data_IF_371278795825
#
_entry.id   IF_371278795825
#
_cell.length_a   1.000
_cell.length_b   1.000
_cell.length_c   1.000
_cell.angle_alpha   90.00
_cell.angle_beta   90.00
_cell.angle_gamma   90.00
#
_symmetry.space_group_name_H-M   'P 1'
#
loop_
_entity.id
_entity.type
_entity.pdbx_description
1 polymer ?
#
# COMPACT_ATOMS: atom_id res chain seq x y z
N UNK A 1 -16.38 31.99 -42.20
CA UNK A 1 -15.74 31.50 -43.65
C UNK A 1 -15.54 32.28 -45.03
N UNK A 2 -16.14 33.86 -44.70
CA UNK A 2 -16.37 34.36 -45.87
C UNK A 2 -17.07 33.91 -47.26
N UNK A 3 -18.33 33.23 -46.73
CA UNK A 3 -18.32 32.29 -47.68
C UNK A 3 -20.21 33.48 -47.92
N UNK A 4 -20.52 33.25 -49.19
CA UNK A 4 -22.17 33.37 -49.48
C UNK A 4 -22.87 32.65 -49.12
N UNK A 5 -24.67 33.53 -49.07
CA UNK A 5 -25.36 32.44 -48.15
C UNK A 5 -25.60 31.27 -49.02
N UNK A 6 -25.92 31.68 -50.38
CA UNK A 6 -25.89 30.49 -51.52
C UNK A 6 -24.95 29.70 -51.99
N UNK A 7 -24.20 29.50 -51.01
CA UNK A 7 -22.92 28.36 -51.24
C UNK A 7 -22.98 26.91 -51.37
N UNK A 8 -22.60 26.69 -52.55
CA UNK A 8 -22.77 25.30 -52.40
C UNK A 8 -21.80 24.34 -51.88
N UNK A 9 -22.67 23.39 -51.79
CA UNK A 9 -21.91 22.03 -50.30
C UNK A 9 -20.62 22.10 -50.83
N UNK A 10 -20.03 22.05 -51.82
CA UNK A 10 -18.54 21.48 -52.51
C UNK A 10 -17.89 23.07 -52.07
N UNK A 11 -18.62 23.83 -52.18
CA UNK A 11 -17.90 25.48 -51.34
C UNK A 11 -17.56 25.13 -50.19
N UNK A 12 -18.70 25.02 -49.29
CA UNK A 12 -18.20 24.91 -48.07
C UNK A 12 -17.54 23.64 -47.22
N UNK A 13 -17.48 22.78 -48.26
CA UNK A 13 -16.38 21.57 -47.63
C UNK A 13 -15.11 22.16 -47.92
N UNK A 14 -14.85 22.70 -48.45
CA UNK A 14 -13.89 23.33 -49.19
C UNK A 14 -13.05 24.17 -48.31
N UNK A 15 -13.83 25.60 -47.96
CA UNK A 15 -13.72 26.45 -46.82
C UNK A 15 -13.36 25.78 -45.34
N UNK A 16 -14.36 24.55 -45.36
CA UNK A 16 -13.92 24.04 -43.85
C UNK A 16 -12.69 22.77 -43.77
N UNK A 17 -12.13 22.77 -44.91
CA UNK A 17 -11.06 21.77 -44.71
C UNK A 17 -9.73 23.11 -44.69
N UNK A 18 -9.98 23.64 -45.65
CA UNK A 18 -9.37 25.21 -45.38
C UNK A 18 -8.97 25.90 -43.97
N UNK A 19 -9.75 25.64 -43.17
CA UNK A 19 -10.36 25.83 -42.05
C UNK A 19 -9.65 25.24 -40.49
N UNK A 20 -9.62 23.72 -41.02
CA UNK A 20 -9.20 23.17 -40.60
C UNK A 20 -7.72 22.91 -40.35
N UNK A 21 -7.04 22.93 -41.83
CA UNK A 21 -5.57 23.41 -42.28
C UNK A 21 -4.85 24.71 -41.46
N UNK A 22 -5.70 25.66 -41.15
CA UNK A 22 -5.76 26.90 -40.42
C UNK A 22 -4.98 26.33 -39.13
N UNK A 23 -6.18 25.53 -38.40
CA UNK A 23 -6.00 25.02 -36.85
C UNK A 23 -4.66 24.34 -36.91
N UNK A 24 -4.53 23.31 -37.32
CA UNK A 24 -2.96 22.66 -37.47
C UNK A 24 -1.97 23.20 -38.01
N UNK A 25 -1.94 24.71 -38.52
CA UNK A 25 -0.94 25.06 -38.45
C UNK A 25 -0.07 25.60 -37.18
N UNK A 26 1.23 25.31 -37.28
CA UNK A 26 1.95 25.50 -35.67
C UNK A 26 2.16 27.54 -35.39
N UNK A 27 1.63 28.23 -36.31
CA UNK A 27 1.69 29.68 -35.80
C UNK A 27 0.14 30.14 -34.97
N UNK A 28 -0.88 28.91 -34.49
CA UNK A 28 -1.73 29.13 -33.35
C UNK A 28 -1.46 28.67 -32.19
N UNK A 29 -0.60 27.84 -31.75
CA UNK A 29 -0.05 27.34 -31.09
C UNK A 29 0.31 28.47 -29.93
N UNK A 30 0.90 29.49 -30.50
CA UNK A 30 0.91 30.82 -29.44
C UNK A 30 0.28 31.74 -28.80
N UNK A 31 -0.86 31.29 -29.22
CA UNK A 31 -1.52 32.44 -28.47
C UNK A 31 -2.50 31.64 -27.32
N UNK A 32 -2.21 31.68 -26.47
CA UNK A 32 -2.53 31.09 -24.96
C UNK A 32 -4.16 31.44 -24.64
N UNK A 33 -5.07 30.13 -24.88
CA UNK A 33 -6.46 30.88 -24.21
C UNK A 33 -6.94 29.70 -23.04
N UNK A 34 -7.67 30.38 -22.41
CA UNK A 34 -8.09 29.07 -21.44
C UNK A 34 -9.05 27.98 -21.72
N UNK A 35 -8.41 26.66 -21.04
CA UNK A 35 -8.80 25.70 -22.59
C UNK A 35 -10.50 25.17 -21.80
N UNK A 36 -11.01 26.30 -20.87
CA UNK A 36 -12.49 25.81 -20.85
C UNK A 36 -13.74 26.84 -21.87
N UNK A 37 -13.05 27.86 -22.85
CA UNK A 37 -14.22 28.58 -23.72
C UNK A 37 -13.95 27.86 -25.42
N UNK A 38 -12.65 27.06 -25.34
CA UNK A 38 -12.93 26.17 -26.07
C UNK A 38 -13.69 24.53 -26.55
N UNK A 39 -14.04 23.93 -25.63
CA UNK A 39 -14.75 23.05 -25.72
C UNK A 39 -16.17 23.58 -25.65
N UNK A 40 -16.69 24.78 -25.41
CA UNK A 40 -17.55 24.77 -25.25
C UNK A 40 -18.11 25.76 -26.64
N UNK A 41 -17.32 26.82 -27.23
CA UNK A 41 -17.55 26.68 -28.79
C UNK A 41 -17.18 25.37 -29.85
N UNK A 42 -16.54 24.13 -29.12
CA UNK A 42 -16.35 23.05 -30.17
C UNK A 42 -17.82 22.47 -30.25
N UNK A 43 -18.53 22.24 -28.57
CA UNK A 43 -19.84 22.00 -28.37
C UNK A 43 -21.00 22.89 -29.51
N UNK A 44 -21.03 24.04 -29.17
CA UNK A 44 -21.64 24.84 -30.20
C UNK A 44 -21.44 24.87 -31.35
N UNK A 45 -20.88 24.74 -31.93
CA UNK A 45 -20.32 24.39 -33.21
C UNK A 45 -21.04 22.95 -33.84
N UNK A 46 -20.73 22.09 -32.95
CA UNK A 46 -21.19 20.88 -33.19
C UNK A 46 -22.86 20.74 -33.03
N UNK A 47 -23.26 21.33 -32.03
CA UNK A 47 -24.97 21.85 -32.49
C UNK A 47 -25.73 22.36 -33.52
N UNK A 48 -24.81 23.77 -33.95
CA UNK A 48 -25.09 24.08 -34.93
C UNK A 48 -24.48 23.32 -35.94
N UNK A 49 -23.86 22.37 -36.26
CA UNK A 49 -23.95 21.20 -37.69
C UNK A 49 -24.79 20.50 -37.54
N UNK A 50 -25.04 19.86 -36.27
CA UNK A 50 -26.57 18.64 -36.21
C UNK A 50 -27.68 19.27 -36.18
N UNK A 51 -27.79 20.57 -36.31
CA UNK A 51 -29.05 21.24 -36.48
C UNK A 51 -28.60 21.85 -38.11
N UNK A 52 -28.07 21.92 -38.72
CA UNK A 52 -27.74 22.31 -40.48
C UNK A 52 -28.04 20.82 -40.70
N UNK A 53 -27.66 20.40 -40.64
CA UNK A 53 -27.53 18.57 -40.93
C UNK A 53 -28.90 17.79 -41.37
N UNK A 54 -29.55 18.08 -40.30
CA UNK A 54 -30.73 17.43 -40.06
C UNK A 54 -31.89 18.01 -40.45
N UNK A 55 -32.73 18.35 -41.42
CA UNK A 55 -34.12 18.73 -41.89
C UNK A 55 -34.94 19.01 -40.87
N UNK A 56 -34.94 17.78 -40.19
CA UNK A 56 -36.51 17.55 -38.91
C UNK A 56 -35.94 18.55 -37.59
N UNK A 57 -34.47 18.85 -37.49
CA UNK A 57 -34.21 19.73 -36.78
C UNK A 57 -34.11 21.06 -36.70
N UNK A 58 -34.05 21.67 -38.01
CA UNK A 58 -33.67 22.54 -38.82
C UNK A 58 -35.67 23.22 -38.77
N UNK A 59 -36.37 22.30 -38.92
CA UNK A 59 -37.91 23.15 -39.03
C UNK A 59 -38.40 22.80 -37.51
N UNK A 60 -37.80 22.53 -36.46
CA UNK A 60 -37.93 22.39 -35.05
C UNK A 60 -37.78 23.74 -34.29
N UNK A 61 -36.28 24.34 -34.83
CA UNK A 61 -35.25 25.51 -34.98
C UNK A 61 -36.23 26.91 -35.16
N UNK A 62 -36.85 26.78 -36.96
CA UNK A 62 -37.54 27.27 -37.50
C UNK A 62 -38.54 27.68 -36.82
N UNK A 63 -39.29 26.77 -36.35
CA UNK A 63 -40.79 26.84 -35.47
C UNK A 63 -40.68 27.80 -33.80
N UNK A 64 -39.33 27.19 -33.43
CA UNK A 64 -38.83 27.71 -32.33
C UNK A 64 -39.03 29.51 -32.34
N UNK A 65 -38.35 29.40 -33.58
CA UNK A 65 -38.20 31.60 -33.76
C UNK A 65 -39.18 32.28 -34.25
N UNK A 66 -40.28 31.17 -34.77
CA UNK A 66 -41.49 31.59 -35.35
C UNK A 66 -42.72 32.12 -34.30
N UNK A 67 -42.49 31.12 -33.20
CA UNK A 67 -43.23 31.39 -32.04
C UNK A 67 -43.11 32.57 -30.84
N UNK A 68 -41.89 33.71 -31.43
CA UNK A 68 -42.03 34.69 -30.55
C UNK A 68 -42.16 35.60 -31.45
N UNK A 69 -43.38 35.51 -32.63
CA UNK A 69 -44.08 36.95 -32.87
C UNK A 69 -45.96 36.55 -33.13
N UNK A 70 -46.70 36.46 -32.25
CA UNK A 70 -48.09 36.57 -32.50
C UNK A 70 -48.74 36.73 -30.47
N UNK A 71 -49.37 37.80 -30.96
CA UNK A 71 -50.12 38.68 -30.17
C UNK A 71 -51.42 38.13 -29.55
N UNK A 72 -51.63 38.44 -28.20
CA UNK A 72 -52.95 38.85 -27.19
C UNK A 72 -54.21 37.82 -26.59
N UNK A 73 -53.73 37.75 -25.33
CA UNK A 73 -54.93 37.47 -24.30
C UNK A 73 -55.88 37.41 -24.81
N UNK A 74 -57.36 36.25 -23.86
CA UNK A 74 -56.91 36.12 -22.24
C UNK A 74 -56.82 34.92 -21.81
N UNK A 75 -57.11 34.95 -20.16
CA UNK A 75 -57.11 33.79 -18.98
C UNK A 75 -56.62 32.87 -18.56
N UNK A 76 -55.65 32.68 -17.29
CA UNK A 76 -55.39 32.01 -16.51
C UNK A 76 -54.27 31.79 -15.80
N UNK A 77 -54.21 32.12 -14.47
CA UNK A 77 -53.25 31.73 -13.51
C UNK A 77 -51.93 31.72 -13.73
N UNK A 78 -51.44 32.65 -12.59
CA UNK A 78 -49.65 33.58 -11.70
C UNK A 78 -49.37 31.72 -11.47
N UNK A 79 -48.74 31.47 -12.73
CA UNK A 79 -47.29 30.57 -11.89
C UNK A 79 -46.12 31.36 -11.18
N UNK A 80 -45.78 31.51 -10.80
CA UNK A 80 -44.24 32.24 -10.23
C UNK A 80 -42.98 31.43 -10.38
N UNK A 81 -42.31 31.46 -10.93
CA UNK A 81 -41.17 30.80 -11.59
C UNK A 81 -40.24 30.72 -10.50
N UNK A 82 -39.86 29.69 -9.82
CA UNK A 82 -39.09 29.00 -8.56
C UNK A 82 -37.57 30.13 -8.06
N UNK A 83 -37.10 30.70 -7.21
CA UNK A 83 -36.21 31.45 -7.36
C UNK A 83 -35.16 30.57 -7.27
N UNK A 84 -33.60 31.35 -7.82
CA UNK A 84 -32.20 30.65 -7.70
C UNK A 84 -31.89 29.79 -6.51
N UNK A 85 -32.57 29.76 -4.98
CA UNK A 85 -31.96 29.19 -4.56
C UNK A 85 -32.67 27.73 -4.15
N UNK A 86 -34.12 27.80 -4.72
CA UNK A 86 -34.78 26.62 -4.61
C UNK A 86 -34.28 25.56 -5.85
N UNK A 87 -33.95 26.69 -7.23
CA UNK A 87 -33.44 25.85 -8.08
C UNK A 87 -31.88 24.87 -7.54
N UNK A 88 -30.77 25.91 -6.65
CA UNK A 88 -29.71 25.37 -6.57
C UNK A 88 -30.03 24.54 -5.06
N UNK A 89 -31.32 23.95 -4.64
CA UNK A 89 -31.77 23.22 -3.55
C UNK A 89 -32.23 22.21 -4.76
N UNK A 90 -32.38 21.71 -5.68
CA UNK A 90 -33.14 21.24 -6.58
C UNK A 90 -32.08 20.04 -7.51
N UNK A 91 -30.96 21.40 -7.36
CA UNK A 91 -29.64 20.17 -8.35
C UNK A 91 -29.11 20.04 -7.14
N UNK A 92 -29.22 20.52 -5.64
CA UNK A 92 -28.60 19.78 -4.69
C UNK A 92 -29.09 18.25 -4.38
N UNK A 93 -30.30 18.14 -4.83
CA UNK A 93 -30.97 16.80 -4.22
C UNK A 93 -30.95 16.03 -5.41
N UNK A 94 -30.88 16.77 -6.76
CA UNK A 94 -31.01 16.06 -8.17
C UNK A 94 -29.53 15.14 -7.94
N UNK A 95 -28.45 15.72 -7.78
CA UNK A 95 -27.16 15.32 -7.59
C UNK A 95 -26.61 14.14 -6.38
N UNK A 96 -27.96 13.77 -5.86
CA UNK A 96 -27.55 12.21 -5.09
C UNK A 96 -28.13 11.19 -6.18
N UNK A 97 -27.15 10.40 -6.68
CA UNK A 97 -26.94 9.16 -7.42
C UNK A 97 -27.76 8.41 -6.15
N UNK A 98 -28.95 7.97 -5.80
CA UNK A 98 -29.82 7.76 -4.94
C UNK A 98 -28.86 6.41 -4.81
N UNK A 99 -28.07 5.92 -4.06
CA UNK A 99 -27.41 4.47 -3.85
C UNK A 99 -28.53 3.94 -2.70
N UNK A 100 -29.53 3.26 -3.68
CA UNK A 100 -30.43 2.07 -2.92
C UNK A 100 -30.21 1.86 -1.39
N UNK A 101 -28.92 1.47 -1.70
CA UNK A 101 -28.78 0.68 0.50
C UNK A 101 -28.11 1.61 1.15
N UNK A 102 -27.75 2.96 0.84
CA UNK A 102 -27.42 4.16 1.36
C UNK A 102 -28.47 4.31 2.06
N UNK A 103 -29.48 5.21 1.60
CA UNK A 103 -31.13 5.36 1.65
C UNK A 103 -31.89 4.58 2.82
N UNK A 104 -31.69 3.29 2.38
CA UNK A 104 -32.25 1.84 3.13
C UNK A 104 -31.79 2.01 4.69
N UNK A 105 -30.62 2.54 5.05
CA UNK A 105 -29.80 2.18 6.38
C UNK A 105 -29.83 3.67 6.80
N UNK A 106 -29.77 4.62 5.67
CA UNK A 106 -29.86 5.94 6.59
C UNK A 106 -28.49 6.98 6.65
N UNK A 107 -27.51 6.26 5.40
CA UNK A 107 -25.98 6.68 5.64
C UNK A 107 -25.82 8.05 4.86
N UNK A 108 -25.58 8.91 5.31
CA UNK A 108 -25.32 10.82 4.75
C UNK A 108 -24.28 10.09 3.43
N UNK A 109 -23.40 9.80 3.06
CA UNK A 109 -22.74 8.66 2.66
C UNK A 109 -22.49 7.67 2.53
N UNK A 110 -21.69 6.93 1.07
CA UNK A 110 -21.13 5.59 1.32
C UNK A 110 -20.38 5.43 2.17
N UNK A 111 -20.34 4.75 3.66
CA UNK A 111 -19.27 4.07 4.55
C UNK A 111 -17.91 3.63 3.82
N UNK A 112 -18.00 2.84 3.00
CA UNK A 112 -16.96 2.16 2.38
C UNK A 112 -16.67 1.95 0.57
N UNK A 113 -16.60 3.70 0.79
CA UNK A 113 -16.24 4.17 -0.64
C UNK A 113 -15.02 4.14 -0.68
N UNK A 114 -14.13 3.72 -2.58
CA UNK A 114 -12.54 3.15 -2.84
C UNK A 114 -12.30 5.23 -3.06
N UNK A 115 -13.35 5.71 -2.94
CA UNK A 115 -12.60 7.24 -3.13
C UNK A 115 -11.64 7.75 -2.16
N UNK A 116 -10.39 8.13 -1.94
CA UNK A 116 -9.72 8.73 -0.89
C UNK A 116 -9.89 9.93 -0.18
N UNK A 117 -11.20 9.87 0.67
CA UNK A 117 -11.72 10.59 1.61
C UNK A 117 -11.19 11.05 3.18
N UNK A 118 -10.33 11.86 3.46
CA UNK A 118 -9.15 11.96 4.64
C UNK A 118 -10.26 11.92 6.05
N UNK A 119 -11.87 11.95 5.93
CA UNK A 119 -12.80 11.52 7.41
C UNK A 119 -13.02 10.29 7.46
N UNK A 120 -13.06 9.54 6.15
CA UNK A 120 -12.68 7.79 6.64
C UNK A 120 -11.97 7.47 7.12
N UNK A 121 -10.44 8.27 7.15
CA UNK A 121 -9.04 7.52 7.80
C UNK A 121 -9.01 7.58 8.93
N UNK A 122 -8.89 5.93 9.20
CA UNK A 122 -8.61 5.60 10.53
C UNK A 122 -7.19 5.26 10.95
N UNK A 123 -6.86 6.07 11.50
CA UNK A 123 -5.35 5.99 12.05
C UNK A 123 -5.38 5.06 12.76
N UNK A 124 -4.52 3.41 12.51
CA UNK A 124 -4.52 2.89 13.73
C UNK A 124 -3.03 3.24 14.35
N UNK A 125 -3.23 2.25 15.51
CA UNK A 125 -1.73 2.78 16.30
C UNK A 125 -0.24 2.81 15.53
N UNK A 126 -0.22 1.94 14.53
CA UNK A 126 0.94 1.99 13.69
C UNK A 126 0.90 2.52 12.54
N UNK A 127 -0.22 3.30 11.95
CA UNK A 127 0.32 4.22 10.99
C UNK A 127 0.36 5.55 12.37
N UNK A 128 -0.05 6.26 13.16
CA UNK A 128 0.44 7.31 14.23
C UNK A 128 2.04 7.05 14.18
N UNK A 129 2.29 5.65 14.10
CA UNK A 129 3.75 5.42 14.68
C UNK A 129 4.53 5.99 13.65
N UNK A 130 4.33 5.23 12.04
CA UNK A 130 4.86 5.67 10.96
C UNK A 130 4.90 7.41 10.96
N UNK A 131 3.59 7.76 11.28
CA UNK A 131 3.40 9.25 11.33
C UNK A 131 4.31 10.00 11.50
N UNK A 132 4.51 9.67 13.11
CA UNK A 132 5.11 10.26 14.35
C UNK A 132 6.67 10.34 13.74
N UNK A 133 7.24 9.11 13.50
CA UNK A 133 8.48 9.27 12.62
C UNK A 133 8.75 9.96 11.24
N UNK A 134 7.87 10.49 10.20
CA UNK A 134 7.39 10.84 8.99
C UNK A 134 8.08 12.36 9.46
N UNK A 135 6.73 12.63 10.57
CA UNK A 135 7.66 14.50 10.83
C UNK A 135 8.91 14.46 11.73
N UNK A 136 9.14 13.55 12.55
CA UNK A 136 10.81 13.84 12.70
C UNK A 136 11.21 13.75 11.69
N UNK A 137 11.31 12.70 10.72
CA UNK A 137 12.35 13.13 9.69
C UNK A 137 12.21 14.21 8.76
N UNK A 138 10.81 14.51 9.12
CA UNK A 138 11.08 15.82 8.70
C UNK A 138 11.76 17.25 8.49
N UNK A 139 11.29 16.91 10.13
CA UNK A 139 12.07 17.76 11.77
C UNK A 139 13.39 18.16 11.50
N UNK A 140 13.97 16.86 11.09
CA UNK A 140 15.66 16.52 11.39
C UNK A 140 16.36 17.13 10.19
N UNK A 141 15.39 16.98 9.00
CA UNK A 141 16.12 17.80 7.22
C UNK A 141 16.76 16.21 7.19
N UNK A 142 16.61 15.28 7.06
CA UNK A 142 16.68 13.88 6.82
C UNK A 142 16.51 13.98 5.36
N UNK A 143 17.24 14.19 4.50
CA UNK A 143 17.39 13.97 2.95
C UNK A 143 16.72 13.13 2.16
N UNK A 144 16.33 11.87 2.28
CA UNK A 144 15.34 10.68 2.03
C UNK A 144 14.69 9.93 3.36
N UNK A 145 13.62 10.22 2.82
CA UNK A 145 12.43 9.08 3.66
C UNK A 145 11.55 8.20 2.42
N UNK A 146 11.43 6.92 3.14
CA UNK A 146 10.95 6.06 2.04
C UNK A 146 9.59 5.22 2.99
N UNK A 147 8.36 5.36 2.69
CA UNK A 147 7.26 4.39 2.89
C UNK A 147 6.68 3.42 1.93
N UNK A 148 7.01 2.14 1.74
CA UNK A 148 6.58 0.59 1.41
C UNK A 148 5.43 0.65 2.28
N UNK A 149 4.53 -0.58 1.00
CA UNK A 149 3.69 -0.98 1.72
C UNK A 149 2.62 -1.41 0.88
N UNK A 150 1.92 -2.75 0.77
CA UNK A 150 1.46 -3.16 0.00
C UNK A 150 -0.05 -2.38 -0.45
N UNK A 151 -0.49 -2.87 -1.69
CA UNK A 151 -1.31 -1.84 -3.01
C UNK A 151 -2.53 -2.07 -1.91
N UNK A 152 -3.22 -1.03 -1.56
CA UNK A 152 -4.57 -0.13 -0.80
C UNK A 152 -4.34 -0.20 0.66
N UNK A 153 -2.95 -0.34 1.47
CA UNK A 153 -2.91 -0.02 2.57
C UNK A 153 -3.00 1.43 3.18
N UNK A 154 -3.27 1.76 2.30
CA UNK A 154 -3.69 3.53 2.63
C UNK A 154 -2.68 4.25 2.73
N UNK A 155 -1.59 4.06 1.73
CA UNK A 155 -0.09 5.23 1.81
C UNK A 155 -0.17 6.15 1.72
N UNK A 156 -1.04 6.55 0.25
CA UNK A 156 -1.30 7.81 -0.10
C UNK A 156 -2.18 8.73 0.50
N UNK A 157 -3.14 8.04 1.05
CA UNK A 157 -4.31 8.43 2.20
C UNK A 157 -3.92 8.80 3.41
N UNK A 158 -3.12 8.17 3.82
CA UNK A 158 -2.04 8.90 4.52
C UNK A 158 -1.03 9.54 4.76
N UNK A 159 -0.54 9.89 3.79
CA UNK A 159 0.71 10.80 3.42
C UNK A 159 -0.63 12.09 2.85
N UNK A 160 -1.02 12.35 1.86
CA UNK A 160 -1.95 13.52 1.81
C UNK A 160 -2.75 13.91 2.61
N UNK A 161 -3.28 13.18 3.93
CA UNK A 161 -3.98 13.77 5.07
C UNK A 161 -2.93 14.68 6.04
N UNK A 162 -1.70 13.55 6.65
CA UNK A 162 -0.95 14.12 7.29
C UNK A 162 0.05 15.61 6.48
N UNK A 163 0.54 15.66 5.34
CA UNK A 163 0.74 16.95 4.26
C UNK A 163 -0.58 18.43 4.83
N UNK A 164 -1.73 17.68 4.61
CA UNK A 164 -2.49 18.81 4.68
C UNK A 164 -2.29 19.79 6.59
N UNK A 165 -1.70 18.83 7.04
CA UNK A 165 -1.70 19.51 8.58
C UNK A 165 -0.12 20.47 8.62
N UNK A 166 0.70 19.94 7.85
CA UNK A 166 1.76 20.33 7.86
C UNK A 166 2.10 21.81 6.66
N UNK A 167 1.11 22.10 6.45
CA UNK A 167 1.19 23.42 5.17
C UNK A 167 1.59 24.64 5.35
N UNK A 168 1.53 25.12 7.18
CA UNK A 168 2.35 25.83 7.48
C UNK A 168 3.80 26.26 7.23
N UNK A 169 4.32 25.37 7.59
CA UNK A 169 5.85 25.23 7.72
C UNK A 169 6.42 25.16 6.10
N UNK A 170 6.03 24.26 5.55
CA UNK A 170 6.51 23.40 4.34
C UNK A 170 5.19 23.48 3.34
N UNK A 171 7.14 23.63 2.21
CA UNK A 171 6.07 23.86 0.29
C UNK A 171 6.75 22.23 -0.10
N UNK A 172 5.59 22.03 -0.57
CA UNK A 172 5.25 20.26 -0.68
C UNK A 172 5.12 20.47 -2.17
N UNK A 173 5.94 19.76 -3.11
CA UNK A 173 5.53 18.57 -4.51
C UNK A 173 5.07 17.83 -4.56
N UNK A 174 4.02 17.78 -4.94
CA UNK A 174 3.40 15.98 -4.94
C UNK A 174 3.38 15.54 -6.45
N UNK A 175 3.92 14.70 -6.51
CA UNK A 175 4.23 13.48 -8.09
C UNK A 175 3.92 12.39 -7.70
N UNK A 176 2.09 12.61 -8.19
CA UNK A 176 1.43 11.08 -8.35
C UNK A 176 1.59 10.05 -9.23
N UNK A 177 2.09 10.39 -10.79
CA UNK A 177 2.28 9.62 -11.90
C UNK A 177 4.02 9.64 -12.50
N UNK A 178 4.73 8.65 -11.66
CA UNK A 178 5.90 8.73 -11.52
C UNK A 178 6.48 8.29 -13.20
N UNK A 179 5.75 7.74 -14.13
CA UNK A 179 6.19 7.39 -15.00
C UNK A 179 6.35 8.40 -16.25
N UNK A 180 7.90 9.35 -16.08
CA UNK A 180 8.26 9.95 -16.55
C UNK A 180 9.52 10.04 -16.66
N UNK A 181 10.06 11.02 -17.24
CA UNK A 181 11.20 10.84 -17.56
C UNK A 181 12.25 12.24 -16.87
N UNK A 182 13.27 12.00 -16.62
CA UNK A 182 14.30 13.12 -15.95
C UNK A 182 13.51 14.56 -16.23
N UNK A 183 13.73 15.11 -17.27
CA UNK A 183 13.17 16.24 -17.97
C UNK A 183 12.03 16.11 -16.85
N UNK A 184 10.52 15.69 -17.51
CA UNK A 184 9.18 15.56 -17.31
C UNK A 184 9.44 15.35 -15.30
N UNK A 185 10.24 14.92 -14.67
CA UNK A 185 10.04 14.91 -13.24
C UNK A 185 10.78 16.47 -13.09
N UNK A 186 11.77 17.08 -13.24
CA UNK A 186 12.20 18.42 -12.82
C UNK A 186 11.24 19.25 -12.74
N UNK A 187 10.35 19.38 -13.97
CA UNK A 187 9.25 20.28 -14.82
C UNK A 187 7.71 20.05 -14.22
N UNK A 188 7.57 18.49 -13.47
CA UNK A 188 6.64 18.78 -12.61
C UNK A 188 6.92 19.20 -11.13
N UNK A 189 8.29 18.96 -10.58
CA UNK A 189 8.69 19.62 -9.63
C UNK A 189 8.47 21.04 -9.36
N UNK A 190 9.06 21.92 -10.38
CA UNK A 190 8.88 23.30 -10.56
C UNK A 190 7.67 23.42 -10.33
N UNK A 191 6.59 22.72 -11.33
CA UNK A 191 5.37 23.14 -11.74
C UNK A 191 4.53 23.12 -10.36
N UNK A 192 4.73 22.11 -9.57
CA UNK A 192 3.84 22.12 -8.68
C UNK A 192 4.39 22.98 -7.08
N UNK A 193 5.70 23.17 -7.94
CA UNK A 193 6.00 24.34 -6.31
C UNK A 193 5.96 26.04 -7.23
N UNK A 194 5.29 26.03 -8.05
CA UNK A 194 4.92 27.10 -8.83
C UNK A 194 6.07 27.87 -9.49
N UNK A 195 6.64 27.32 -9.67
CA UNK A 195 8.09 28.15 -10.67
C UNK A 195 7.71 27.46 -12.03
N UNK A 196 8.39 28.01 -13.07
CA UNK A 196 9.09 28.41 -14.30
C UNK A 196 9.26 26.74 -14.77
N UNK A 197 8.27 26.02 -15.56
CA UNK A 197 8.89 24.63 -15.97
C UNK A 197 9.13 24.44 -17.44
N UNK A 198 8.77 25.70 -18.38
CA UNK A 198 8.70 25.14 -19.78
C UNK A 198 9.98 25.37 -20.45
N UNK A 199 11.20 24.57 -19.53
CA UNK A 199 12.54 25.25 -20.06
C UNK A 199 12.85 23.28 -20.78
N UNK A 200 13.12 23.04 -21.93
CA UNK A 200 13.77 21.73 -22.09
C UNK A 200 15.20 21.19 -21.96
N UNK A 201 16.16 22.58 -20.99
CA UNK A 201 17.60 22.44 -20.19
C UNK A 201 17.29 22.11 -18.69
N UNK A 202 17.45 20.48 -18.52
CA UNK A 202 17.73 20.40 -17.10
C UNK A 202 18.45 20.86 -15.78
N UNK A 203 19.27 21.38 -16.53
CA UNK A 203 20.22 22.78 -15.86
C UNK A 203 19.64 23.85 -15.53
N UNK A 204 19.16 24.35 -16.55
CA UNK A 204 18.06 26.01 -16.01
C UNK A 204 16.60 25.48 -15.12
N UNK A 205 15.87 24.36 -15.34
CA UNK A 205 15.34 23.84 -14.34
C UNK A 205 15.89 24.07 -12.88
N UNK A 206 17.03 22.90 -13.10
CA UNK A 206 17.70 23.28 -11.60
C UNK A 206 17.78 24.74 -11.07
N UNK A 207 18.86 25.31 -11.71
CA UNK A 207 18.81 26.60 -11.44
C UNK A 207 18.15 27.03 -10.78
N UNK A 208 16.58 27.03 -11.51
CA UNK A 208 15.33 27.85 -11.01
C UNK A 208 15.22 27.17 -9.78
N UNK A 209 15.25 25.56 -9.79
CA UNK A 209 14.57 25.44 -8.70
C UNK A 209 15.54 25.68 -7.74
N UNK A 210 16.95 25.45 -7.29
CA UNK A 210 17.95 25.93 -6.74
C UNK A 210 17.99 27.14 -6.02
N UNK A 211 17.95 28.28 -6.66
CA UNK A 211 16.99 29.49 -6.52
C UNK A 211 15.97 29.98 -5.45
N UNK A 212 15.10 28.56 -5.84
CA UNK A 212 13.99 28.84 -4.92
C UNK A 212 13.90 28.27 -3.62
N UNK A 213 14.49 27.17 -3.70
CA UNK A 213 14.87 26.51 -2.57
C UNK A 213 15.99 27.39 -1.56
N UNK A 214 17.32 28.04 -2.02
CA UNK A 214 17.91 29.08 -0.92
C UNK A 214 16.70 30.21 -0.39
N UNK A 215 15.65 31.10 -1.57
CA UNK A 215 14.76 31.75 -0.96
C UNK A 215 14.12 31.05 0.04
N UNK A 216 13.57 29.75 0.24
CA UNK A 216 12.52 29.34 0.94
C UNK A 216 13.05 29.62 2.43
N UNK A 217 14.68 29.34 2.20
CA UNK A 217 15.31 28.33 3.41
C UNK A 217 15.76 29.71 4.25
N UNK A 218 15.92 30.90 3.46
CA UNK A 218 15.95 31.95 4.02
C UNK A 218 14.81 32.52 4.64
N UNK A 219 13.49 32.51 4.22
CA UNK A 219 12.47 32.33 5.34
C UNK A 219 12.20 31.58 6.35
N UNK A 220 12.94 30.58 6.58
CA UNK A 220 12.71 29.89 7.24
C UNK A 220 11.99 28.40 6.64
N UNK A 221 11.45 28.56 5.88
CA UNK A 221 10.49 27.30 5.31
C UNK A 221 11.27 26.08 4.50
N UNK A 222 10.62 25.37 4.54
CA UNK A 222 11.41 23.92 4.25
C UNK A 222 10.59 23.52 2.93
N UNK A 223 11.18 22.95 2.12
CA UNK A 223 10.97 22.36 0.50
C UNK A 223 10.46 20.36 1.05
N UNK A 224 9.78 20.20 0.42
CA UNK A 224 9.35 18.70 0.18
C UNK A 224 8.74 18.18 -1.11
N UNK A 225 9.49 17.12 -1.43
CA UNK A 225 9.40 16.09 -2.91
C UNK A 225 8.87 14.84 -2.20
N UNK A 226 7.65 14.67 -3.09
CA UNK A 226 6.86 13.21 -2.41
C UNK A 226 6.49 13.12 -3.75
N UNK A 227 7.17 11.78 -3.57
CA UNK A 227 6.80 10.64 -4.83
C UNK A 227 6.27 9.44 -4.68
N UNK A 228 5.16 9.52 -5.40
CA UNK A 228 4.26 8.16 -5.30
C UNK A 228 4.33 7.15 -5.91
N UNK A 229 3.96 6.00 -6.06
CA UNK A 229 3.80 5.12 -6.31
C UNK A 229 5.53 4.78 -7.04
N UNK A 230 6.57 5.12 -6.79
CA UNK A 230 7.95 5.37 -6.45
C UNK A 230 8.88 4.04 -7.35
N UNK A 231 8.28 2.76 -7.37
CA UNK A 231 8.52 1.19 -7.97
C UNK A 231 8.16 1.93 -9.33
N UNK A 232 7.78 2.58 -10.14
CA UNK A 232 7.55 2.97 -11.47
C UNK A 232 8.32 3.73 -11.80
N UNK A 233 9.18 3.93 -11.27
CA UNK A 233 10.33 5.05 -11.73
C UNK A 233 11.77 3.76 -12.19
N UNK A 234 12.10 5.10 -13.38
CA UNK A 234 12.86 4.09 -14.27
C UNK A 234 14.26 4.71 -13.43
N UNK A 235 15.44 3.74 -13.23
CA UNK A 235 17.08 4.06 -12.84
C UNK A 235 17.59 5.58 -12.90
N UNK A 236 17.50 5.73 -14.31
CA UNK A 236 17.58 7.18 -14.74
C UNK A 236 17.46 8.31 -13.91
N UNK A 237 15.76 8.37 -13.43
CA UNK A 237 15.23 9.32 -13.00
C UNK A 237 15.28 9.25 -11.40
N UNK A 238 15.56 7.79 -10.84
CA UNK A 238 15.90 7.59 -8.95
C UNK A 238 17.55 8.49 -9.13
N UNK A 239 18.49 7.99 -10.03
CA UNK A 239 19.40 8.77 -10.04
C UNK A 239 19.44 10.45 -10.23
N UNK A 240 18.85 10.96 -11.11
CA UNK A 240 18.26 12.72 -11.20
C UNK A 240 17.75 12.94 -9.82
N UNK A 241 16.70 11.87 -9.23
CA UNK A 241 15.84 12.17 -7.72
C UNK A 241 17.39 12.14 -6.83
N UNK A 242 18.50 11.16 -7.13
CA UNK A 242 19.73 11.11 -5.97
C UNK A 242 20.65 12.96 -6.52
N UNK A 243 20.66 12.96 -7.53
CA UNK A 243 21.27 14.75 -8.13
C UNK A 243 20.95 15.68 -7.17
N UNK A 244 19.20 15.88 -7.17
CA UNK A 244 18.29 16.63 -6.56
C UNK A 244 18.97 17.11 -5.18
N UNK A 245 18.78 15.62 -4.13
CA UNK A 245 19.20 15.75 -3.18
C UNK A 245 20.45 16.37 -2.32
N UNK A 246 21.57 16.55 -3.73
CA UNK A 246 22.97 17.13 -3.13
C UNK A 246 22.34 18.76 -3.14
N UNK A 247 21.39 19.49 -3.23
CA UNK A 247 20.95 20.50 -3.47
C UNK A 247 21.09 20.86 -2.02
N UNK A 248 22.61 21.65 -1.21
CA UNK A 248 22.28 21.79 0.20
C UNK A 248 23.32 22.86 0.48
N UNK A 249 23.11 23.76 1.64
CA UNK A 249 24.62 24.72 1.51
C UNK A 249 25.50 23.70 2.22
N UNK A 250 26.28 24.53 2.50
CA UNK A 250 27.89 23.92 3.83
C UNK A 250 27.14 23.47 4.60
N UNK A 251 26.18 23.51 5.24
CA UNK A 251 25.55 23.01 6.62
C UNK A 251 24.51 22.45 6.71
N UNK A 252 23.43 22.53 5.81
CA UNK A 252 21.84 22.24 5.40
C UNK A 252 21.25 21.89 4.44
N UNK A 253 20.47 20.84 4.17
CA UNK A 253 19.80 20.35 3.02
C UNK A 253 18.55 21.15 2.34
N UNK A 254 18.64 21.46 1.45
CA UNK A 254 17.96 22.47 1.08
C UNK A 254 16.47 21.90 0.62
N UNK A 255 16.49 20.55 0.44
CA UNK A 255 15.50 19.72 -0.15
C UNK A 255 15.24 18.26 0.56
N UNK A 256 14.30 17.78 1.07
CA UNK A 256 13.69 16.81 1.41
C UNK A 256 12.63 15.90 0.20
N UNK A 257 13.31 14.63 0.35
CA UNK A 257 12.59 13.71 -0.83
C UNK A 257 11.92 12.75 0.16
N UNK A 258 10.64 12.40 0.00
CA UNK A 258 10.09 11.11 0.22
C UNK A 258 9.90 9.87 -0.72
N UNK A 259 9.73 8.59 -1.11
CA UNK A 259 9.60 7.67 -1.45
C UNK A 259 8.71 7.24 -1.56
N UNK A 260 7.25 7.08 -1.69
CA UNK A 260 6.23 6.13 -1.45
C UNK A 260 6.14 5.01 -2.80
N UNK A 261 5.88 4.00 -2.37
CA UNK A 261 6.19 2.71 -3.37
C UNK A 261 5.33 1.70 -2.66
N UNK A 262 5.41 0.70 -3.24
CA UNK A 262 5.35 -0.69 -2.92
C UNK A 262 6.54 -1.77 -2.82
N UNK A 263 6.40 -2.51 -2.04
CA UNK A 263 7.58 -3.55 -1.80
C UNK A 263 8.76 -3.53 -2.74
N UNK A 264 8.12 -3.80 -3.96
CA UNK A 264 8.67 -3.79 -5.44
C UNK A 264 9.99 -3.08 -5.29
N UNK A 265 9.69 -1.20 -4.94
CA UNK A 265 10.51 -0.26 -4.56
C UNK A 265 11.81 -1.01 -4.07
N UNK A 266 11.98 -1.31 -2.77
CA UNK A 266 13.05 -2.06 -2.27
C UNK A 266 13.91 -2.95 -3.18
N UNK A 267 13.15 -3.93 -3.84
CA UNK A 267 14.06 -4.93 -4.91
C UNK A 267 15.21 -3.98 -5.80
N UNK A 268 13.87 -2.43 -6.37
CA UNK A 268 14.50 -1.60 -7.47
C UNK A 268 15.89 -0.95 -6.48
N UNK A 269 15.82 -0.35 -5.43
CA UNK A 269 16.69 0.09 -4.38
C UNK A 269 18.06 -0.63 -4.12
N UNK A 270 17.38 -2.38 -4.16
CA UNK A 270 18.99 -3.11 -3.86
C UNK A 270 19.49 -3.47 -4.94
N UNK A 271 19.28 -2.56 -6.42
CA UNK A 271 20.07 -2.76 -6.94
C UNK A 271 21.29 -1.95 -7.26
N UNK A 272 22.74 -2.67 -7.90
CA UNK A 272 24.36 -2.17 -7.83
C UNK A 272 24.21 -0.90 -8.44
N UNK A 273 23.36 -0.22 -9.20
CA UNK A 273 23.65 0.66 -9.95
C UNK A 273 23.11 1.92 -9.34
N UNK A 274 22.29 1.26 -8.39
CA UNK A 274 21.12 2.50 -7.05
C UNK A 274 21.49 2.61 -5.41
N UNK A 275 22.64 1.75 -5.87
CA UNK A 275 23.61 1.51 -4.23
C UNK A 275 23.23 2.94 -3.26
N UNK A 276 24.02 4.01 -4.20
CA UNK A 276 24.26 5.20 -3.63
C UNK A 276 23.19 6.40 -3.44
N UNK A 277 21.98 6.35 -3.66
CA UNK A 277 20.69 6.55 -3.29
C UNK A 277 20.26 5.62 -2.06
N UNK A 278 20.45 4.29 -2.67
CA UNK A 278 19.73 3.58 -1.10
C UNK A 278 20.70 3.86 -0.04
N UNK A 279 21.73 4.07 -0.29
CA UNK A 279 22.73 4.78 1.21
C UNK A 279 22.25 6.10 1.69
N UNK A 280 21.26 7.08 0.93
CA UNK A 280 21.15 8.29 1.24
C UNK A 280 19.62 8.27 2.36
N UNK A 281 18.87 7.00 2.17
CA UNK A 281 17.53 6.71 2.89
C UNK A 281 17.83 6.65 4.09
N UNK A 282 17.32 7.86 4.87
CA UNK A 282 18.81 7.64 6.27
C UNK A 282 16.27 7.24 7.09
N UNK A 283 16.06 6.97 6.94
CA UNK A 283 14.43 6.43 7.24
C UNK A 283 13.73 5.87 5.95
N UNK A 284 13.30 4.66 7.05
CA UNK A 284 12.89 3.47 6.02
C UNK A 284 11.48 3.04 7.09
N UNK A 285 10.16 3.18 6.67
CA UNK A 285 9.09 2.29 7.15
C UNK A 285 8.18 1.69 5.77
N UNK A 286 7.62 0.65 6.53
CA UNK A 286 6.92 -0.43 5.80
C UNK A 286 5.34 -0.22 6.97
N UNK A 287 4.64 0.38 5.59
CA UNK A 287 3.41 0.34 6.02
C UNK A 287 2.09 -1.35 5.97
N UNK A 288 1.99 -1.58 7.21
CA UNK A 288 1.64 -3.26 7.13
C UNK A 288 0.31 -3.30 7.08
N UNK A 289 -0.16 -4.37 6.59
CA UNK A 289 -1.22 -4.27 6.93
C UNK A 289 -2.70 -4.72 8.03
N UNK A 290 -3.85 -4.13 8.52
CA UNK A 290 -4.64 -3.98 9.71
C UNK A 290 -4.59 -5.25 10.07
N UNK A 291 -4.00 -5.43 11.35
CA UNK A 291 -4.39 -6.69 12.25
C UNK A 291 -5.85 -6.70 12.52
N UNK A 292 -6.33 -7.92 13.27
CA UNK A 292 -7.81 -7.95 13.22
C UNK A 292 -8.23 -7.15 14.28
N UNK A 293 -7.88 -6.50 15.42
CA UNK A 293 -8.63 -5.76 15.90
C UNK A 293 -8.41 -4.67 16.05
N UNK A 294 -7.34 -3.80 14.81
CA UNK A 294 -7.36 -2.42 13.85
C UNK A 294 -8.42 -2.72 12.76
N UNK A 295 -8.63 -4.14 12.12
CA UNK A 295 -9.71 -4.18 11.05
C UNK A 295 -10.83 -3.63 11.52
N UNK A 296 -11.42 -4.35 12.68
CA UNK A 296 -12.99 -4.46 13.55
C UNK A 296 -12.76 -2.56 13.79
N UNK A 297 -12.19 -1.67 14.78
CA UNK A 297 -11.86 -0.36 14.34
C UNK A 297 -12.13 0.49 13.33
N UNK A 298 -11.23 -0.26 12.15
CA UNK A 298 -11.82 0.80 10.95
C UNK A 298 -12.96 0.41 10.74
N UNK A 299 -13.41 -0.92 10.55
CA UNK A 299 -14.43 -1.00 10.29
C UNK A 299 -15.78 -0.51 10.86
N UNK A 300 -15.94 -0.25 12.00
CA UNK A 300 -16.63 0.62 12.96
C UNK A 300 -16.38 2.01 12.82
N UNK A 301 -15.16 2.79 12.71
CA UNK A 301 -14.96 3.99 12.14
C UNK A 301 -15.50 4.47 11.13
N UNK A 302 -15.37 3.82 10.08
CA UNK A 302 -16.24 4.10 8.93
C UNK A 302 -17.58 4.13 8.60
N UNK A 303 -18.43 3.32 9.68
CA UNK A 303 -19.43 3.22 10.28
C UNK A 303 -19.79 4.32 10.68
N UNK A 304 -19.43 4.89 11.84
CA UNK A 304 -19.86 5.99 12.53
C UNK A 304 -19.76 6.96 11.92
N UNK A 305 -18.55 7.18 11.22
CA UNK A 305 -18.71 8.62 9.98
C UNK A 305 -19.53 8.60 9.28
N UNK A 306 -20.05 7.33 8.31
CA UNK A 306 -21.11 7.91 7.46
C UNK A 306 -22.74 8.24 8.12
N UNK A 307 -22.87 7.56 9.48
CA UNK A 307 -24.12 7.25 9.87
C UNK A 307 -24.31 7.43 11.40
N UNK A 308 -23.50 7.55 12.23
CA UNK A 308 -23.52 8.29 13.59
C UNK A 308 -23.83 6.42 14.16
N UNK A 309 -23.98 6.33 15.78
CA UNK A 309 -24.10 5.36 16.44
C UNK A 309 -25.52 4.87 15.77
N UNK A 310 -25.51 2.92 15.26
CA UNK A 310 -26.34 2.26 16.13
C UNK A 310 -26.91 1.49 15.06
N UNK A 311 -27.53 1.35 14.00
CA UNK A 311 -28.29 1.12 12.80
C UNK A 311 -27.83 0.22 12.18
N UNK A 312 -26.69 -0.01 11.75
CA UNK A 312 -25.96 -1.42 10.71
C UNK A 312 -24.71 -1.96 12.00
N UNK A 313 -24.82 -3.15 12.30
CA UNK A 313 -23.95 -3.70 12.57
C UNK A 313 -23.45 -5.18 12.37
N UNK A 314 -22.51 -4.74 12.05
CA UNK A 314 -20.92 -6.14 11.67
C UNK A 314 -21.37 -6.81 13.11
N UNK A 315 -21.22 -8.27 12.68
CA UNK A 315 -21.43 -9.47 13.72
C UNK A 315 -20.06 -9.44 14.09
N UNK A 316 -18.99 -10.10 15.44
CA UNK A 316 -17.48 -9.80 15.44
C UNK A 316 -17.25 -11.04 14.33
N UNK A 317 -18.31 -12.80 14.37
CA UNK A 317 -17.56 -13.18 13.34
C UNK A 317 -17.67 -12.70 11.90
N UNK A 318 -18.34 -11.82 11.44
CA UNK A 318 -18.58 -11.24 10.51
C UNK A 318 -17.19 -10.29 9.87
N UNK A 319 -16.79 -9.54 11.09
CA UNK A 319 -15.63 -8.94 11.06
C UNK A 319 -14.15 -9.75 10.83
N UNK A 320 -14.24 -10.57 11.73
CA UNK A 320 -13.18 -12.10 11.54
C UNK A 320 -13.30 -12.22 9.88
N UNK A 321 -14.54 -12.80 9.81
CA UNK A 321 -14.40 -13.41 8.14
C UNK A 321 -13.98 -12.13 7.45
N UNK A 322 -13.98 -10.74 7.04
CA UNK A 322 -13.58 -9.91 6.40
C UNK A 322 -12.25 -9.79 6.55
N UNK A 323 -11.73 -9.74 7.62
CA UNK A 323 -10.08 -9.90 8.32
C UNK A 323 -9.37 -10.56 7.40
N UNK A 324 -10.03 -12.28 7.29
CA UNK A 324 -9.37 -13.52 6.67
C UNK A 324 -9.28 -13.29 5.28
N UNK A 325 -10.32 -12.65 4.88
CA UNK A 325 -10.26 -12.68 3.48
C UNK A 325 -9.49 -11.49 2.88
N UNK A 326 -9.33 -10.22 3.58
CA UNK A 326 -8.80 -9.23 3.06
C UNK A 326 -7.75 -9.01 3.89
N UNK A 327 -6.65 -10.01 4.30
CA UNK A 327 -5.70 -10.20 4.94
C UNK A 327 -5.52 -8.63 5.88
N UNK A 328 -6.27 -7.63 6.30
CA UNK A 328 -6.68 -6.40 6.27
C UNK A 328 -6.27 -5.21 6.18
N UNK A 329 -5.74 -5.62 4.49
CA UNK A 329 -5.57 -5.00 3.96
C UNK A 329 -7.00 -3.61 3.30
N UNK A 330 -7.09 -2.52 3.66
CA UNK A 330 -8.50 -1.41 3.79
C UNK A 330 -8.60 -1.72 2.60
N UNK A 331 -8.34 -1.75 1.22
CA UNK A 331 -9.14 -1.34 -0.15
C UNK A 331 -9.96 -2.86 -0.15
N UNK A 332 -9.05 -3.46 0.15
CA UNK A 332 -10.02 -5.17 0.21
C UNK A 332 -11.29 -5.50 1.44
N UNK A 333 -11.09 -4.56 2.30
CA UNK A 333 -11.73 -4.62 3.25
C UNK A 333 -13.05 -3.66 2.73
N UNK A 334 -12.89 -2.83 2.22
CA UNK A 334 -13.97 -1.93 1.42
C UNK A 334 -14.86 -2.42 0.92
N UNK A 335 -14.14 -3.29 -0.54
CA UNK A 335 -14.34 -3.81 -1.67
C UNK A 335 -15.63 -4.86 -0.79
N UNK A 336 -15.00 -5.80 0.41
CA UNK A 336 -16.19 -6.42 0.64
C UNK A 336 -17.17 -6.03 1.76
N UNK A 337 -17.21 -5.35 2.70
CA UNK A 337 -18.00 -4.19 3.42
C UNK A 337 -18.88 -3.64 2.73
N UNK A 338 -18.58 -3.54 1.37
CA UNK A 338 -19.87 -2.62 0.48
C UNK A 338 -20.42 -3.35 -0.08
N UNK A 339 -20.29 -4.64 -0.68
CA UNK A 339 -20.84 -5.46 -0.91
C UNK A 339 -21.57 -6.46 -0.15
N UNK A 340 -21.40 -6.48 0.97
CA UNK A 340 -21.82 -7.31 2.21
C UNK A 340 -23.02 -6.69 2.59
N UNK A 341 -22.53 -5.03 2.43
CA UNK A 341 -23.69 -4.40 2.90
C UNK A 341 -25.14 -4.36 1.99
N UNK A 342 -24.72 -4.23 0.72
CA UNK A 342 -25.81 -4.77 -0.91
C UNK A 342 -26.33 -5.58 -0.39
N UNK A 343 -25.82 -7.13 -0.39
CA UNK A 343 -26.49 -8.24 0.00
C UNK A 343 -27.32 -7.91 1.18
N UNK A 344 -26.94 -7.50 2.04
CA UNK A 344 -27.82 -7.72 3.60
C UNK A 344 -28.83 -6.50 2.93
N UNK A 345 -28.83 -5.21 2.32
CA UNK A 345 -30.13 -4.78 1.72
C UNK A 345 -30.61 -5.70 0.99
N UNK A 346 -30.36 -6.17 -0.08
CA UNK A 346 -31.45 -7.16 -0.73
C UNK A 346 -32.22 -8.38 -0.31
N UNK A 347 -31.68 -8.37 1.03
CA UNK A 347 -32.60 -9.65 2.48
C UNK A 347 -32.77 -8.26 3.03
N UNK A 348 -33.28 -7.33 3.37
CA UNK A 348 -33.68 -6.22 4.03
C UNK A 348 -33.33 -6.71 5.98
N UNK A 349 -32.28 -7.22 6.35
CA UNK A 349 -31.27 -6.72 7.39
C UNK A 349 -30.46 -6.10 7.39
N UNK A 350 -30.62 -5.55 8.47
CA UNK A 350 -29.42 -4.53 9.29
C UNK A 350 -28.40 -4.94 10.28
N UNK A 351 -28.14 -6.81 10.14
CA UNK A 351 -27.23 -7.34 10.61
C UNK A 351 -26.51 -8.31 10.02
N UNK A 352 -25.10 -7.81 9.42
CA UNK A 352 -24.18 -8.55 8.59
C UNK A 352 -23.62 -9.46 8.98
N UNK A 353 -23.87 -10.73 9.25
CA UNK A 353 -23.73 -12.24 9.24
C UNK A 353 -22.56 -12.39 9.06
N UNK A 354 -21.57 -13.77 8.91
CA UNK A 354 -20.53 -14.16 8.44
C UNK A 354 -20.93 -15.07 7.00
N UNK A 355 -22.50 -14.91 6.90
CA UNK A 355 -23.16 -15.82 5.81
C UNK A 355 -22.98 -14.95 4.78
N UNK A 356 -23.54 -13.50 5.04
CA UNK A 356 -23.64 -12.37 4.29
C UNK A 356 -22.00 -11.77 3.62
N UNK A 357 -21.28 -12.15 4.50
CA UNK A 357 -20.14 -11.74 3.98
C UNK A 357 -18.90 -13.10 3.04
N UNK A 358 -19.48 -14.39 3.23
CA UNK A 358 -19.03 -15.58 2.60
C UNK A 358 -19.87 -15.48 0.71
N UNK A 359 -21.51 -14.83 1.63
CA UNK A 359 -21.59 -14.38 -0.25
C UNK A 359 -21.03 -13.27 -0.74
N UNK A 360 -20.91 -12.34 -0.22
CA UNK A 360 -20.00 -10.87 -0.68
C UNK A 360 -18.85 -11.39 -1.54
N UNK A 361 -17.54 -12.06 -0.85
CA UNK A 361 -16.40 -12.95 -1.08
C UNK A 361 -16.80 -13.90 -2.49
N UNK A 362 -17.44 -14.51 -2.68
CA UNK A 362 -18.04 -15.10 -3.45
C UNK A 362 -18.30 -14.41 -4.74
N UNK A 363 -19.38 -13.37 -4.63
CA UNK A 363 -19.90 -12.79 -5.52
C UNK A 363 -18.40 -11.91 -6.12
N UNK A 364 -17.23 -11.41 -5.28
CA UNK A 364 -16.57 -10.47 -5.77
C UNK A 364 -15.33 -11.55 -6.79
N UNK A 365 -15.07 -12.49 -5.74
CA UNK A 365 -14.58 -13.88 -6.80
C UNK A 365 -12.59 -13.26 -6.46
N UNK A 366 -11.42 -14.35 -6.41
CA UNK A 366 -10.64 -14.00 -6.58
C UNK A 366 -9.53 -14.22 -4.86
N UNK A 367 -10.30 -14.19 -4.05
CA UNK A 367 -10.15 -13.46 -2.65
C UNK A 367 -9.87 -15.24 -1.95
N UNK A 368 -8.78 -15.39 -1.23
CA UNK A 368 -8.18 -16.59 -0.61
C UNK A 368 -8.51 -15.86 0.67
N UNK A 369 -8.83 -16.73 1.90
CA UNK A 369 -8.53 -16.65 3.09
C UNK A 369 -7.28 -16.82 3.58
N UNK A 370 -6.87 -15.82 4.56
CA UNK A 370 -5.82 -16.66 5.92
C UNK A 370 -6.24 -18.04 6.11
N UNK A 371 -5.55 -18.46 6.17
CA UNK A 371 -5.31 -20.45 6.57
C UNK A 371 -5.15 -20.04 7.61
N UNK A 372 -5.56 -20.47 8.68
CA UNK A 372 -5.93 -20.26 10.56
C UNK A 372 -5.17 -21.69 10.58
N UNK A 373 -3.64 -21.43 11.13
CA UNK A 373 -3.15 -22.92 11.67
C UNK A 373 -3.63 -23.53 12.33
N UNK A 374 -4.50 -23.19 13.48
CA UNK A 374 -5.79 -23.86 14.10
C UNK A 374 -6.52 -24.78 13.19
N UNK A 375 -7.15 -24.35 11.99
CA UNK A 375 -7.59 -25.12 11.32
C UNK A 375 -7.08 -26.03 10.27
N UNK A 376 -5.99 -25.99 10.16
CA UNK A 376 -4.93 -26.77 9.36
C UNK A 376 -4.95 -28.29 10.45
N UNK A 377 -4.05 -27.51 11.74
CA UNK A 377 -3.86 -28.62 13.08
C UNK A 377 -5.06 -28.89 13.42
N UNK A 378 -6.42 -28.61 13.59
CA UNK A 378 -7.79 -29.49 13.77
C UNK A 378 -8.31 -30.11 12.59
N UNK A 379 -7.79 -30.06 11.19
CA UNK A 379 -8.73 -30.80 9.99
C UNK A 379 -7.76 -31.78 9.99
N UNK A 380 -6.32 -31.95 10.06
CA UNK A 380 -5.23 -32.65 9.23
C UNK A 380 -4.67 -33.36 10.59
N UNK A 381 -3.71 -32.79 11.33
CA UNK A 381 -3.50 -32.87 12.67
C UNK A 381 -4.21 -34.32 13.68
N UNK A 382 -5.25 -34.03 14.19
CA UNK A 382 -6.03 -34.61 14.83
C UNK A 382 -6.88 -35.72 14.25
N UNK A 383 -7.42 -35.89 12.99
CA UNK A 383 -7.66 -37.16 12.69
C UNK A 383 -6.82 -37.94 12.42
N UNK A 384 -5.69 -37.25 11.96
CA UNK A 384 -4.06 -38.25 12.13
C UNK A 384 -3.61 -38.89 12.96
N UNK A 385 -3.69 -37.88 14.34
CA UNK A 385 -3.42 -38.77 15.38
C UNK A 385 -4.25 -39.65 16.21
N UNK A 386 -5.95 -39.34 15.73
CA UNK A 386 -6.82 -40.39 16.06
C UNK A 386 -6.37 -41.43 15.35
N UNK A 387 -5.86 -41.50 14.32
CA UNK A 387 -6.14 -42.76 13.24
C UNK A 387 -4.52 -43.54 13.51
N UNK A 388 -3.74 -42.76 14.38
CA UNK A 388 -2.59 -43.39 15.31
C UNK A 388 -2.44 -44.19 16.23
N UNK A 389 -3.86 -43.48 17.26
CA UNK A 389 -4.25 -43.79 18.46
C UNK A 389 -5.04 -45.16 18.32
N UNK A 390 -5.68 -45.12 17.64
CA UNK A 390 -6.80 -46.48 16.75
C UNK A 390 -5.70 -47.32 16.51
N UNK A 391 -4.68 -47.16 15.79
CA UNK A 391 -3.97 -48.00 15.21
C UNK A 391 -2.88 -48.46 16.70
N UNK A 392 -2.32 -47.72 17.39
CA UNK A 392 -1.41 -48.37 18.33
C UNK A 392 -2.96 -48.96 19.47
N UNK A 393 -4.04 -48.93 19.71
CA UNK A 393 -4.68 -49.22 20.77
C UNK A 393 -5.23 -50.88 19.97
N UNK A 394 -5.33 -50.54 18.86
CA UNK A 394 -5.54 -52.33 17.69
C UNK A 394 -4.35 -53.12 18.29
N UNK A 395 -2.80 -52.47 18.15
CA UNK A 395 -1.97 -53.01 18.39
C UNK A 395 -1.64 -54.15 19.53
N UNK A 396 -1.99 -53.21 20.45
CA UNK A 396 -1.90 -53.03 21.86
C UNK A 396 -2.98 -54.29 22.19
N UNK A 397 -3.94 -53.79 21.82
CA UNK A 397 -5.28 -54.92 21.91
C UNK A 397 -5.34 -56.24 21.15
N UNK A 398 -4.73 -55.99 20.29
CA UNK A 398 -4.54 -57.56 19.30
C UNK A 398 -3.06 -58.30 19.10
N UNK A 399 -2.17 -57.35 19.16
CA UNK A 399 -0.58 -57.70 18.94
C UNK A 399 0.19 -58.16 20.44
N UNK A 400 -0.46 -57.55 21.05
CA UNK A 400 0.59 -57.42 22.48
C UNK A 400 -0.57 -58.31 23.86
N UNK A 401 -1.76 -59.16 23.77
CA UNK A 401 -2.28 -59.42 24.87
C UNK A 401 -1.61 -59.79 26.04
N UNK A 402 -0.21 -59.91 26.15
CA UNK A 402 0.27 -60.58 27.27
C UNK A 402 1.60 -59.57 27.92
N UNK A 403 1.83 -58.12 27.27
CA UNK A 403 2.56 -57.57 27.63
C UNK A 403 2.48 -56.86 28.76
N UNK A 404 3.11 -57.69 29.57
CA UNK A 404 3.52 -56.98 31.39
C UNK A 404 4.72 -55.88 31.19
N UNK A 405 4.17 -54.44 31.69
CA UNK A 405 5.34 -53.97 31.42
C UNK A 405 6.65 -54.29 32.62
N UNK A 406 7.91 -54.03 32.18
CA UNK A 406 8.70 -54.00 33.18
C UNK A 406 9.08 -53.38 34.34
N UNK A 407 9.18 -54.00 35.70
CA UNK A 407 8.58 -53.54 36.85
C UNK A 407 9.98 -52.67 37.16
N UNK A 408 9.54 -51.03 37.20
CA UNK A 408 10.04 -49.85 37.82
C UNK A 408 11.33 -49.54 37.13
N UNK A 409 11.85 -48.57 36.19
CA UNK A 409 12.78 -47.63 35.73
C UNK A 409 13.82 -47.46 36.88
N UNK A 410 14.55 -48.08 37.70
CA UNK A 410 15.27 -47.91 38.87
C UNK A 410 15.28 -46.47 39.96
N UNK A 411 16.49 -46.58 40.25
CA UNK A 411 16.31 -45.30 41.78
C UNK A 411 15.59 -43.54 41.33
N UNK A 412 14.08 -43.74 42.20
CA UNK A 412 14.02 -42.41 41.68
C UNK A 412 14.79 -40.91 41.84
N UNK A 413 14.86 -40.29 41.38
CA UNK A 413 15.89 -39.26 41.10
C UNK A 413 16.09 -38.59 42.47
N UNK A 414 14.49 -38.56 43.20
CA UNK A 414 14.94 -37.79 44.62
C UNK A 414 15.90 -38.96 45.53
N UNK A 415 16.29 -39.89 45.47
CA UNK A 415 17.14 -40.63 46.20
C UNK A 415 18.48 -40.78 45.55
N UNK A 416 18.47 -40.18 44.62
CA UNK A 416 19.88 -39.92 43.79
C UNK A 416 20.50 -38.70 44.07
N UNK A 417 19.71 -37.90 44.54
CA UNK A 417 20.05 -36.15 44.70
C UNK A 417 19.72 -36.57 46.83
N UNK A 418 19.50 -37.62 47.52
CA UNK A 418 19.65 -37.53 48.84
C UNK A 418 21.25 -38.54 48.75
N UNK A 419 21.54 -39.55 48.04
CA UNK A 419 22.79 -40.10 48.19
C UNK A 419 23.91 -38.72 47.57
N UNK A 420 23.91 -38.36 46.50
CA UNK A 420 24.78 -37.13 46.51
C UNK A 420 24.38 -35.66 46.59
N UNK A 421 24.07 -34.84 47.95
CA UNK A 421 24.14 -33.62 48.61
C UNK A 421 24.70 -32.69 47.39
N UNK A 422 24.37 -31.71 46.81
CA UNK A 422 25.30 -30.69 46.48
C UNK A 422 25.02 -29.45 47.09
N UNK A 423 26.42 -29.56 47.75
CA UNK A 423 26.38 -27.95 48.68
C UNK A 423 26.63 -27.16 48.03
N UNK A 424 25.30 -26.09 48.07
CA UNK A 424 24.99 -24.66 47.14
C UNK A 424 26.00 -23.69 47.80
N UNK A 425 27.28 -24.09 48.48
CA UNK A 425 27.66 -22.81 49.40
C UNK A 425 28.96 -22.44 48.38
N UNK A 426 29.53 -22.93 47.64
CA UNK A 426 30.92 -22.45 46.33
C UNK A 426 30.41 -23.01 45.10
N UNK A 427 29.95 -22.25 43.97
CA UNK A 427 30.40 -23.19 42.70
C UNK A 427 31.69 -23.28 41.90
N UNK A 428 31.85 -24.68 41.67
CA UNK A 428 32.90 -25.27 40.58
C UNK A 428 34.18 -25.93 41.32
N UNK A 429 33.80 -26.62 42.01
CA UNK A 429 35.05 -27.43 42.33
C UNK A 429 34.33 -29.07 42.43
N UNK A 430 35.13 -30.01 42.00
CA UNK A 430 34.41 -31.67 41.96
C UNK A 430 35.60 -32.22 43.10
N UNK A 431 35.31 -32.77 44.19
CA UNK A 431 35.40 -33.54 45.12
C UNK A 431 36.17 -34.76 44.21
N UNK A 432 37.69 -35.68 45.06
CA UNK A 432 38.46 -36.33 43.67
C UNK A 432 38.15 -37.75 44.79
N UNK A 433 36.72 -38.68 44.16
CA UNK A 433 37.13 -40.17 45.12
C UNK A 433 37.83 -40.84 44.91
N UNK A 434 38.49 -41.60 46.19
CA UNK A 434 39.41 -42.95 46.02
C UNK A 434 39.12 -43.81 45.32
N UNK A 435 39.91 -44.58 44.29
CA UNK A 435 39.37 -45.85 43.82
C UNK A 435 40.23 -47.11 44.42
N UNK A 436 39.37 -48.10 45.37
CA UNK A 436 39.95 -49.31 45.87
C UNK A 436 40.17 -50.29 44.80
N UNK A 437 41.75 -50.74 44.86
CA UNK A 437 42.26 -52.06 44.04
C UNK A 437 41.36 -53.37 44.67
N UNK A 438 41.24 -55.01 44.06
CA UNK A 438 41.91 -55.10 43.22
C UNK A 438 41.33 -56.14 42.39
N UNK A 439 41.49 -57.63 41.67
CA UNK A 439 42.08 -58.62 42.04
C UNK A 439 42.22 -58.93 39.58
N UNK A 440 42.49 -59.75 39.27
CA UNK A 440 43.91 -60.69 39.17
C UNK A 440 44.23 -60.76 37.83
N UNK A 441 45.45 -60.93 37.28
CA UNK A 441 45.72 -61.66 36.02
C UNK A 441 45.70 -63.05 35.78
N UNK A 442 45.89 -63.32 34.99
CA UNK A 442 47.14 -63.84 34.02
C UNK A 442 47.40 -63.20 33.02
N UNK A 443 49.10 -63.34 32.27
CA UNK A 443 49.60 -62.84 31.36
C UNK A 443 49.95 -63.58 30.08
N UNK A 444 50.87 -63.48 28.91
CA UNK A 444 50.53 -62.91 27.82
C UNK A 444 51.51 -64.46 26.96
N UNK A 445 50.88 -64.16 25.75
CA UNK A 445 51.49 -64.93 24.68
C UNK A 445 51.68 -63.69 23.34
N UNK A 446 53.01 -64.10 23.44
CA UNK A 446 53.68 -63.23 22.02
C UNK A 446 53.74 -63.69 20.74
N UNK A 447 53.85 -62.95 19.88
CA UNK A 447 53.12 -62.66 18.32
C UNK A 447 54.27 -63.07 17.10
N UNK A 448 54.14 -63.85 16.62
CA UNK A 448 54.88 -63.97 14.98
C UNK A 448 54.08 -64.21 13.30
N UNK A 449 54.22 -64.13 12.30
CA UNK A 449 54.07 -63.11 11.52
C UNK A 449 53.64 -63.18 9.81
N UNK A 450 52.92 -61.64 9.11
CA UNK A 450 52.99 -62.30 7.64
C UNK A 450 52.99 -60.80 7.25
N UNK A 451 54.37 -60.91 6.46
CA UNK A 451 54.85 -59.44 5.00
C UNK A 451 54.48 -60.82 4.15
N UNK A 452 54.75 -60.37 2.36
CA UNK A 452 54.36 -59.22 1.83
C UNK A 452 53.96 -59.43 0.50
N UNK A 453 53.04 -58.09 0.07
CA UNK A 453 52.95 -57.95 -2.08
C UNK A 453 53.18 -56.96 -1.80
N UNK A 454 53.80 -55.73 -1.76
CA UNK A 454 54.57 -55.46 -3.25
C UNK A 454 53.20 -54.70 -4.23
N UNK A 455 53.61 -53.26 -3.97
CA UNK A 455 54.01 -52.68 -5.36
C UNK A 455 53.26 -51.82 -6.50
N UNK A 456 53.67 -50.63 -6.66
CA UNK A 456 54.54 -49.57 -6.75
C UNK A 456 53.55 -48.14 -7.29
N UNK A 457 54.86 -46.95 -6.75
CA UNK A 457 54.76 -46.06 -7.28
C UNK A 457 53.46 -44.45 -7.73
N UNK A 458 53.75 -43.64 -7.57
CA UNK A 458 54.98 -42.59 -7.76
C UNK A 458 54.26 -41.33 -6.99
N UNK A 459 55.66 -40.67 -6.31
CA UNK A 459 56.16 -38.89 -6.14
C UNK A 459 55.35 -38.06 -4.93
N UNK A 460 55.89 -38.16 -4.15
CA UNK A 460 55.87 -37.22 -3.23
C UNK A 460 56.69 -35.84 -3.73
N UNK A 461 56.81 -34.54 -3.00
CA UNK A 461 56.91 -34.34 -1.64
C UNK A 461 56.08 -33.28 -1.44
N UNK A 462 55.75 -32.56 -0.04
CA UNK A 462 56.44 -31.89 1.52
C UNK A 462 56.03 -30.23 0.95
N UNK A 463 55.74 -29.43 1.35
CA UNK A 463 55.91 -29.71 2.51
C UNK A 463 54.57 -28.13 3.35
N UNK A 464 53.97 -28.54 4.82
CA UNK A 464 53.78 -27.89 5.68
C UNK A 464 53.15 -26.19 5.82
N UNK A 465 51.85 -25.74 6.85
CA UNK A 465 51.62 -26.04 7.76
C UNK A 465 50.60 -25.33 8.20
N UNK A 466 49.15 -25.54 9.22
CA UNK A 466 49.14 -25.34 10.24
C UNK A 466 48.11 -24.06 10.75
N UNK A 467 46.98 -23.76 10.73
CA UNK A 467 46.51 -24.30 11.84
C UNK A 467 44.84 -23.66 11.98
N UNK A 468 44.09 -24.87 12.45
CA UNK A 468 42.04 -24.45 12.21
C UNK A 468 41.67 -23.61 13.60
N UNK A 469 40.62 -24.02 13.69
CA UNK A 469 39.49 -23.09 14.37
C UNK A 469 39.14 -22.45 15.36
N UNK A 470 38.29 -21.99 15.97
CA UNK A 470 37.53 -21.73 17.57
C UNK A 470 36.58 -20.80 17.17
N UNK A 471 35.32 -20.73 17.42
CA UNK A 471 34.57 -21.22 18.68
C UNK A 471 34.04 -19.05 18.76
N UNK A 472 32.41 -19.42 19.14
CA UNK A 472 31.55 -18.36 19.93
C UNK A 472 32.65 -17.59 20.95
N UNK A 473 31.60 -16.49 21.52
CA UNK A 473 31.98 -15.44 22.55
C UNK A 473 30.48 -14.94 22.47
N UNK A 474 29.81 -15.73 23.30
CA UNK A 474 28.43 -14.74 24.03
C UNK A 474 29.22 -14.48 25.56
N UNK A 475 29.04 -13.18 25.94
CA UNK A 475 29.11 -12.53 26.95
C UNK A 475 28.71 -10.96 27.02
N UNK A 476 28.41 -10.61 27.28
CA UNK A 476 27.26 -10.69 29.08
C UNK A 476 27.09 -8.87 28.95
N UNK A 477 24.89 -8.58 29.58
CA UNK A 477 24.63 -7.32 29.84
C UNK A 477 25.63 -6.78 31.00
N UNK A 478 25.64 -5.51 30.76
CA UNK A 478 25.31 -4.20 31.23
C UNK A 478 26.54 -3.53 31.48
N UNK A 479 26.71 -2.34 31.42
CA UNK A 479 26.56 -0.74 32.37
C UNK A 479 27.15 -0.05 31.11
N UNK A 480 25.85 1.00 31.40
CA UNK A 480 25.96 2.60 31.76
C UNK A 480 27.03 3.59 30.80
N UNK A 481 26.04 4.20 29.73
CA UNK A 481 25.65 5.59 29.56
C UNK A 481 24.88 6.26 28.39
#
# INVERSE_FOLDING_TARGET
LGLHPEASQKEIDRAYERLIHRFDSPALQKASFPPAALKEKIALLQEAYDTLSNPEKREAHDRALNLGRKRTDPDEESYSLPSLAELKEQNRKQKRNHNVYQDYYGFTEKPFDLTPDPKYLYLSPKHKEVLAHLVYGLQENNGFLKIVGEVGTGKTTICRSFLKELHADFNIAYIFNPGIDELELLQTINTELGLPSDSPSKKKLTDILNTFLLKEREQGHRVVVIIDEAQNLQPEVLEQVRLLSNLETETEKLIQIVLIGQPELDDLLHRDDLRQLRQRITIQWELLPLNLEETRGYIQHRLNVALGKGKVRFTRAAMECIYRYSHGIPRTINVVADRALLIAFTQSTKKITTRVVRRAVKDIGGLRPLTSWRGTVWKKILPAFAGVALLAYGVDRWVLPDWKPPPDPGPDIHSLIEKNPIDLKQPGELVPQKTPQAAATPAPEKPVPTQPAARDRAEEPDRKRRIGPSQALVLSQTDKL
#
